data_IF_298797855396
#
_entry.id   IF_298797855396
#
_cell.length_a   1.000
_cell.length_b   1.000
_cell.length_c   1.000
_cell.angle_alpha   90.00
_cell.angle_beta   90.00
_cell.angle_gamma   90.00
#
_symmetry.space_group_name_H-M   'P 1'
#
loop_
_entity.id
_entity.type
_entity.pdbx_description
1 polymer ?
#
# COMPACT_ATOMS: atom_id res chain seq x y z
N UNK A 1 7.85 -10.29 -16.23
CA UNK A 1 9.11 -10.64 -16.02
C UNK A 1 9.65 -9.86 -15.32
N UNK A 2 10.54 -10.28 -14.21
CA UNK A 2 11.43 -8.92 -13.54
C UNK A 2 12.33 -9.52 -13.97
N UNK A 3 13.56 -8.30 -14.06
CA UNK A 3 14.54 -8.60 -15.13
C UNK A 3 16.15 -9.07 -14.36
N UNK A 4 16.71 -9.65 -14.55
CA UNK A 4 18.38 -9.67 -14.07
C UNK A 4 18.64 -8.49 -13.55
N UNK A 5 18.34 -7.11 -14.05
CA UNK A 5 18.72 -6.16 -12.68
C UNK A 5 17.46 -5.23 -12.32
N UNK A 6 16.50 -5.80 -12.32
CA UNK A 6 15.09 -5.50 -11.27
C UNK A 6 14.66 -6.00 -10.93
N UNK A 7 14.01 -5.87 -8.90
CA UNK A 7 13.22 -6.66 -8.44
C UNK A 7 11.40 -5.92 -9.02
N UNK A 8 10.77 -6.76 -7.97
CA UNK A 8 9.15 -6.84 -7.41
C UNK A 8 9.54 -5.84 -6.22
N UNK A 9 9.14 -4.69 -6.00
CA UNK A 9 8.12 -4.22 -4.75
C UNK A 9 6.62 -4.21 -4.57
N UNK A 10 6.12 -5.07 -3.91
CA UNK A 10 4.53 -5.33 -3.61
C UNK A 10 4.20 -4.65 -2.39
N UNK A 11 3.29 -4.25 -2.11
CA UNK A 11 2.25 -3.46 -1.02
C UNK A 11 0.89 -3.81 -1.39
N UNK A 12 -0.06 -3.98 -0.23
CA UNK A 12 -0.96 -3.95 -0.09
C UNK A 12 -1.87 -2.76 0.21
N UNK A 13 -2.84 -2.15 -0.23
CA UNK A 13 -3.40 -1.27 0.20
C UNK A 13 -5.00 -1.26 0.57
N UNK A 14 -5.06 -0.56 2.07
CA UNK A 14 -6.88 -1.20 2.45
C UNK A 14 -7.09 -0.03 3.12
N UNK A 15 -8.25 0.41 3.59
CA UNK A 15 -9.47 1.10 3.99
C UNK A 15 -10.24 0.68 5.08
N UNK A 16 -10.47 1.12 6.34
CA UNK A 16 -10.87 0.75 7.30
C UNK A 16 -11.96 1.61 7.84
N UNK A 17 -13.56 1.53 7.99
CA UNK A 17 -13.71 2.51 8.73
C UNK A 17 -14.77 2.13 9.84
N UNK A 18 -14.87 2.83 11.14
CA UNK A 18 -15.38 2.70 12.35
C UNK A 18 -17.11 2.19 12.09
N UNK A 19 -17.33 3.42 11.10
CA UNK A 19 -18.88 3.40 10.56
C UNK A 19 -19.26 2.94 8.59
N UNK A 20 -19.07 1.59 9.03
CA UNK A 20 -18.50 0.39 7.45
C UNK A 20 -19.76 0.97 6.33
N UNK A 21 -20.91 1.19 6.89
CA UNK A 21 -22.00 1.36 5.84
C UNK A 21 -22.29 3.14 5.04
N UNK A 22 -22.25 4.45 5.52
CA UNK A 22 -22.04 5.18 5.43
C UNK A 22 -21.39 5.75 4.67
N UNK A 23 -20.20 5.54 4.93
CA UNK A 23 -19.05 6.24 4.26
C UNK A 23 -18.51 5.44 2.88
N UNK A 24 -18.30 4.63 3.36
CA UNK A 24 -18.05 3.44 2.34
C UNK A 24 -19.18 4.01 0.71
N UNK A 25 -20.31 4.52 0.82
CA UNK A 25 -21.09 4.76 -0.04
C UNK A 25 -20.28 6.16 -0.48
N UNK A 26 -19.79 7.03 0.04
CA UNK A 26 -19.64 8.32 -0.03
C UNK A 26 -17.93 9.01 -0.08
N UNK A 27 -17.54 8.16 0.09
CA UNK A 27 -15.77 7.95 0.17
C UNK A 27 -15.24 6.99 -1.23
N UNK A 28 -15.27 7.51 -2.09
CA UNK A 28 -15.11 6.38 -3.47
C UNK A 28 -13.67 5.75 -3.97
N UNK A 29 -12.13 6.62 -3.57
CA UNK A 29 -11.04 6.68 -3.83
C UNK A 29 -9.83 6.60 -3.21
N UNK A 30 -9.09 5.55 -2.36
CA UNK A 30 -7.79 5.89 -1.34
C UNK A 30 -7.47 5.66 -2.87
N UNK A 31 -6.21 6.71 -2.73
CA UNK A 31 -4.51 6.39 -3.31
C UNK A 31 -3.90 6.93 -2.49
N UNK A 32 -2.60 5.56 -2.61
CA UNK A 32 -1.41 5.46 -1.98
C UNK A 32 0.08 6.22 -3.02
N UNK A 33 -0.09 6.97 -2.26
CA UNK A 33 1.24 7.86 -3.14
C UNK A 33 2.92 7.23 -2.42
N UNK A 34 3.09 6.74 -2.95
CA UNK A 34 4.80 5.53 -2.37
C UNK A 34 5.58 6.58 -2.73
N UNK A 35 6.81 7.58 -2.06
CA UNK A 35 8.49 7.90 -2.82
C UNK A 35 8.91 6.96 -2.65
N UNK A 36 9.56 6.51 -3.31
CA UNK A 36 11.24 5.59 -2.78
C UNK A 36 12.42 6.30 -3.53
N UNK A 37 13.55 6.22 -2.39
CA UNK A 37 14.65 6.88 -2.82
C UNK A 37 15.88 6.09 -2.88
N UNK A 38 16.64 5.94 -3.84
CA UNK A 38 17.89 5.09 -4.02
C UNK A 38 18.83 5.29 -2.86
N UNK A 39 19.44 4.62 -2.38
CA UNK A 39 20.68 5.08 -1.21
C UNK A 39 21.96 4.12 -1.80
N UNK A 40 22.79 3.39 -2.90
CA UNK A 40 23.54 3.11 -3.49
C UNK A 40 23.35 3.60 -5.35
N UNK A 41 24.10 4.50 -5.32
CA UNK A 41 24.81 5.23 -6.28
C UNK A 41 24.71 6.32 -6.83
N UNK A 42 25.06 7.45 -6.58
CA UNK A 42 26.08 8.79 -7.78
C UNK A 42 24.62 9.14 -8.29
N UNK A 43 23.12 9.27 -8.12
CA UNK A 43 21.96 10.04 -8.31
C UNK A 43 20.90 9.15 -7.90
N UNK A 44 20.73 9.52 -6.59
CA UNK A 44 19.59 8.97 -5.52
C UNK A 44 17.99 9.37 -6.76
N UNK A 45 17.68 8.61 -7.54
CA UNK A 45 16.47 8.65 -8.63
C UNK A 45 15.43 8.48 -7.18
N UNK A 46 14.69 9.32 -7.07
CA UNK A 46 13.29 9.27 -6.52
C UNK A 46 12.52 8.61 -7.63
N UNK A 47 11.65 7.31 -7.20
CA UNK A 47 10.56 6.43 -8.08
C UNK A 47 9.60 7.07 -7.45
N UNK A 48 8.61 7.84 -7.81
CA UNK A 48 7.24 8.11 -7.51
C UNK A 48 6.59 6.71 -7.91
N UNK A 49 5.56 6.67 -7.32
CA UNK A 49 4.86 5.19 -7.50
C UNK A 49 3.48 5.80 -6.22
N UNK A 50 2.61 5.64 -7.55
CA UNK A 50 1.23 6.49 -7.23
C UNK A 50 0.20 5.33 -7.63
N UNK A 51 -0.37 5.06 -6.94
CA UNK A 51 -1.86 3.84 -7.12
C UNK A 51 -3.07 4.70 -6.81
N UNK A 52 -3.46 4.68 -7.44
CA UNK A 52 -4.79 4.71 -6.98
C UNK A 52 -5.79 3.29 -7.24
N UNK A 53 -6.10 3.19 -5.85
CA UNK A 53 -6.80 1.78 -5.90
C UNK A 53 -8.08 1.90 -5.84
N UNK A 54 -8.61 1.75 -6.98
CA UNK A 54 -10.13 1.26 -7.16
C UNK A 54 -10.55 -0.08 -6.24
N UNK A 55 -10.76 0.52 -4.94
CA UNK A 55 -11.62 -0.37 -4.00
C UNK A 55 -12.71 -0.83 -4.72
N UNK A 56 -13.28 -0.49 -5.43
CA UNK A 56 -14.65 -0.93 -6.18
C UNK A 56 -14.46 -1.78 -7.43
N UNK A 57 -13.13 -2.07 -7.83
CA UNK A 57 -13.05 -2.67 -9.24
C UNK A 57 -11.78 -2.63 -9.19
N UNK A 58 -11.10 -3.75 -9.39
CA UNK A 58 -9.70 -3.61 -10.30
C UNK A 58 -8.53 -3.12 -9.62
N UNK A 59 -7.40 -3.76 -8.98
CA UNK A 59 -6.16 -3.75 -8.72
C UNK A 59 -5.47 -2.78 -9.44
N UNK A 60 -4.02 -2.32 -9.21
CA UNK A 60 -2.86 -1.53 -9.56
C UNK A 60 -2.92 -2.15 -10.92
N UNK A 61 -2.94 -3.81 -11.33
CA UNK A 61 -2.78 -4.61 -12.16
C UNK A 61 -4.07 -4.56 -12.88
N UNK A 62 -5.10 -4.14 -12.86
CA UNK A 62 -6.41 -4.02 -13.68
C UNK A 62 -7.66 -5.09 -13.21
N UNK A 63 -6.97 -5.82 -12.15
CA UNK A 63 -8.03 -7.41 -12.35
C UNK A 63 -8.53 -7.07 -10.37
N UNK A 64 -9.95 -7.83 -10.76
CA UNK A 64 -10.53 -7.87 -9.34
C UNK A 64 -9.76 -9.10 -8.37
N UNK A 65 -9.00 -9.69 -9.11
CA UNK A 65 -8.71 -10.80 -7.88
C UNK A 65 -7.87 -10.35 -7.24
N UNK A 66 -6.61 -9.18 -7.04
CA UNK A 66 -5.76 -8.52 -6.38
C UNK A 66 -6.46 -8.00 -4.99
N UNK A 67 -8.16 -7.85 -5.38
CA UNK A 67 -8.71 -7.11 -4.07
C UNK A 67 -9.40 -8.37 -3.40
N UNK A 68 -8.60 -8.75 -2.05
CA UNK A 68 -9.06 -8.87 -1.01
C UNK A 68 -10.10 -8.23 -0.01
N UNK A 69 -11.06 -9.16 0.19
CA UNK A 69 -11.82 -8.96 1.45
C UNK A 69 -11.21 -8.95 2.78
N UNK A 70 -11.44 -8.49 3.81
CA UNK A 70 -11.36 -8.64 5.36
C UNK A 70 -12.19 -8.32 6.14
N UNK A 71 -11.80 -8.63 7.31
CA UNK A 71 -12.98 -8.38 8.27
C UNK A 71 -13.69 -6.71 8.73
N UNK A 72 -12.56 -6.22 8.12
CA UNK A 72 -12.84 -4.52 8.09
C UNK A 72 -12.91 -3.43 6.73
N UNK A 73 -13.02 -4.48 5.99
CA UNK A 73 -12.82 -3.52 4.59
C UNK A 73 -12.37 -4.43 3.18
N UNK A 74 -11.39 -4.08 2.34
CA UNK A 74 -11.72 -4.46 1.21
C UNK A 74 -9.88 -3.80 1.18
N UNK A 75 -8.68 -4.74 0.48
CA UNK A 75 -7.45 -4.63 0.44
C UNK A 75 -7.25 -4.71 -0.92
N UNK A 76 -6.19 -4.11 -1.45
CA UNK A 76 -5.86 -4.43 -2.72
C UNK A 76 -4.27 -4.51 -3.03
N UNK A 77 -3.66 -5.56 -3.86
CA UNK A 77 -2.29 -6.25 -4.20
C UNK A 77 -1.96 -4.91 -4.99
N UNK A 78 -0.71 -3.99 -5.09
CA UNK A 78 0.21 -3.21 -5.88
C UNK A 78 1.34 -3.62 -5.70
N UNK A 79 2.01 -3.56 -7.13
CA UNK A 79 3.02 -4.02 -7.29
C UNK A 79 4.15 -3.37 -8.57
N UNK A 80 4.94 -2.90 -8.41
CA UNK A 80 6.39 -2.09 -9.29
C UNK A 80 7.47 -2.34 -9.75
N UNK A 81 7.89 -2.93 -10.57
CA UNK A 81 9.32 -3.29 -11.04
C UNK A 81 9.90 -1.70 -10.97
N UNK A 82 11.12 -1.89 -10.22
CA UNK A 82 12.00 -1.06 -10.14
C UNK A 82 13.76 -1.58 -9.87
N UNK A 83 14.69 -1.00 -10.67
CA UNK A 83 15.84 -1.37 -10.27
C UNK A 83 16.25 -2.14 -8.89
N UNK A 84 17.55 -3.26 -9.30
CA UNK A 84 18.00 -3.60 -7.73
C UNK A 84 18.99 -2.64 -7.27
N UNK A 85 18.59 -2.53 -6.31
CA UNK A 85 19.30 -1.74 -5.00
C UNK A 85 18.48 -1.73 -3.85
N UNK A 86 19.51 -0.29 -3.08
CA UNK A 86 18.66 -0.08 -1.61
C UNK A 86 18.11 1.16 -1.35
N UNK A 87 17.03 1.06 -1.01
CA UNK A 87 15.27 1.72 -0.60
C UNK A 87 15.60 2.52 0.36
N UNK A 88 14.99 3.28 0.79
CA UNK A 88 14.62 4.32 1.95
C UNK A 88 13.21 4.56 1.17
N UNK A 89 11.33 4.36 1.90
CA UNK A 89 10.70 5.01 1.61
C UNK A 89 10.54 6.56 2.72
N UNK A 90 11.14 7.32 1.55
CA UNK A 90 11.05 9.11 2.04
C UNK A 90 9.71 9.98 2.02
N UNK A 91 8.56 9.30 1.38
CA UNK A 91 7.18 9.89 1.39
C UNK A 91 6.10 8.25 1.40
N UNK A 92 5.40 8.88 2.28
CA UNK A 92 4.14 7.81 2.02
C UNK A 92 2.86 9.18 2.52
N UNK A 93 1.94 8.75 1.53
CA UNK A 93 0.59 9.74 1.82
C UNK A 93 -0.93 8.80 1.25
N UNK A 94 -1.32 9.05 2.01
CA UNK A 94 -2.60 8.40 1.43
C UNK A 94 -3.28 9.58 1.24
N UNK A 95 -3.97 9.11 -0.13
CA UNK A 95 -5.47 10.61 -0.37
C UNK A 95 -6.98 10.11 -0.33
N UNK A 96 -7.83 10.30 -0.20
CA UNK A 96 -9.16 9.89 0.25
C UNK A 96 -9.90 10.88 -1.56
N UNK A 97 -10.77 10.62 -1.81
CA UNK A 97 -11.41 11.57 -2.59
C UNK A 97 -12.50 11.35 -2.32
N UNK A 98 -13.39 12.08 -1.79
CA UNK A 98 -15.13 12.04 -2.24
C UNK A 98 -15.94 13.17 -2.13
N UNK A 99 -16.67 13.34 -3.62
CA UNK A 99 -17.13 14.50 -4.34
C UNK A 99 -15.90 15.60 -4.47
N UNK A 100 -16.23 16.68 -3.55
CA UNK A 100 -15.05 17.65 -4.12
C UNK A 100 -14.32 17.67 -2.56
N UNK A 101 -14.48 16.63 -1.72
CA UNK A 101 -13.29 16.70 -1.06
C UNK A 101 -12.55 16.03 -0.99
N UNK A 102 -11.13 16.09 -0.20
CA UNK A 102 -9.51 15.29 -0.66
C UNK A 102 -9.21 15.70 0.77
N UNK A 103 -8.90 14.23 1.25
CA UNK A 103 -8.21 14.24 2.28
C UNK A 103 -7.58 13.46 2.09
N UNK A 104 -6.53 13.61 3.18
CA UNK A 104 -4.54 13.17 3.22
C UNK A 104 -4.30 12.69 4.54
N UNK A 105 -3.86 11.42 4.61
CA UNK A 105 -3.11 11.14 5.44
C UNK A 105 -1.69 10.59 5.18
N UNK A 106 -0.67 11.32 6.28
CA UNK A 106 0.88 10.56 6.48
C UNK A 106 0.96 9.34 7.35
N UNK A 107 1.75 7.85 7.35
CA UNK A 107 2.16 7.54 8.26
C UNK A 107 2.81 8.11 9.20
N UNK A 108 1.95 8.00 10.68
CA UNK A 108 3.32 8.10 11.80
C UNK A 108 4.83 7.20 12.09
N UNK A 109 5.31 7.76 11.14
CA UNK A 109 6.66 6.87 11.56
C UNK A 109 7.35 7.63 11.74
N UNK A 110 8.32 7.43 13.41
CA UNK A 110 9.55 8.07 13.30
C UNK A 110 10.76 7.46 12.93
N UNK A 111 10.33 6.32 12.21
CA UNK A 111 11.97 5.85 11.77
C UNK A 111 11.58 5.66 9.58
N UNK A 112 12.14 5.80 8.95
CA UNK A 112 11.70 5.37 7.64
C UNK A 112 12.12 4.25 6.99
N UNK A 113 11.15 4.00 6.49
CA UNK A 113 11.67 2.29 6.26
C UNK A 113 12.50 2.05 5.10
N UNK A 114 13.56 1.34 5.32
CA UNK A 114 15.02 1.20 4.52
C UNK A 114 14.95 -0.33 4.07
N UNK A 115 14.91 -1.32 3.07
CA UNK A 115 14.47 -2.15 2.30
C UNK A 115 15.61 -2.55 0.91
N UNK A 116 16.29 -3.67 0.79
CA UNK A 116 16.93 -3.93 -0.70
C UNK A 116 15.95 -4.54 -1.60
N UNK A 117 15.54 -4.29 -2.50
CA UNK A 117 15.29 -4.65 -3.98
C UNK A 117 16.59 -5.87 -4.99
N UNK A 118 16.25 -7.03 -4.88
CA UNK A 118 17.50 -7.82 -5.27
C UNK A 118 16.44 -8.04 -6.61
N UNK A 119 17.32 -8.60 -7.81
CA UNK A 119 17.11 -8.71 -9.00
C UNK A 119 16.03 -10.30 -8.81
N UNK A 120 15.48 -9.92 -9.90
CA UNK A 120 14.28 -11.07 -9.93
C UNK A 120 13.15 -11.24 -8.31
N UNK A 121 13.51 -11.03 -7.32
CA UNK A 121 13.06 -11.06 -6.29
C UNK A 121 11.85 -10.49 -6.12
N UNK A 122 10.99 -10.43 -5.29
CA UNK A 122 9.62 -9.69 -4.59
C UNK A 122 9.81 -9.04 -3.13
N UNK A 123 9.99 -7.30 -2.77
CA UNK A 123 10.14 -7.21 -1.82
C UNK A 123 9.23 -6.41 -1.29
N UNK A 124 8.23 -7.26 -0.05
CA UNK A 124 6.96 -6.93 0.58
C UNK A 124 7.20 -5.58 1.21
N UNK A 125 6.29 -4.60 1.55
CA UNK A 125 6.61 -3.36 2.27
C UNK A 125 5.69 -3.06 2.77
N UNK A 126 4.52 -3.81 3.40
CA UNK A 126 3.40 -3.75 4.09
C UNK A 126 2.37 -3.71 3.35
N UNK A 127 1.08 -3.84 4.35
CA UNK A 127 -0.23 -3.63 4.39
C UNK A 127 -0.69 -2.11 4.59
N UNK A 128 -0.79 -1.07 3.89
CA UNK A 128 -1.17 0.39 4.19
C UNK A 128 -2.62 0.56 4.04
N UNK A 129 -3.24 0.51 5.48
CA UNK A 129 -4.23 0.57 5.84
C UNK A 129 -4.36 2.12 6.14
N UNK A 130 -5.69 2.69 5.42
CA UNK A 130 -5.64 3.93 6.09
C UNK A 130 -7.27 3.73 6.97
N UNK A 131 -7.25 4.16 8.13
CA UNK A 131 -8.05 4.09 9.02
C UNK A 131 -8.82 5.51 9.34
N UNK A 132 -10.05 5.60 9.52
CA UNK A 132 -10.47 7.18 9.12
C UNK A 132 -11.89 6.60 10.56
N UNK A 133 -11.81 7.47 11.36
CA UNK A 133 -12.95 8.01 12.29
C UNK A 133 -13.75 8.75 11.53
N UNK A 134 -14.66 8.10 11.83
CA UNK A 134 -16.24 9.06 11.56
C UNK A 134 -17.16 9.66 12.31
N UNK A 135 -16.73 11.04 12.62
CA UNK A 135 -17.84 12.35 13.67
C UNK A 135 -19.14 12.80 12.94
N UNK A 136 -19.67 13.72 13.56
CA UNK A 136 -20.73 14.19 13.41
C UNK A 136 -20.50 15.62 13.36
N UNK A 137 -20.60 16.22 12.16
CA UNK A 137 -20.83 17.83 12.22
C UNK A 137 -21.62 18.68 12.79
N UNK A 138 -21.87 20.13 12.66
CA UNK A 138 -22.98 20.32 13.79
C UNK A 138 -24.30 20.60 13.07
N UNK A 139 -24.60 19.79 11.79
CA UNK A 139 -25.93 19.46 11.24
C UNK A 139 -26.15 18.13 11.78
N UNK A 140 -25.08 17.12 12.60
CA UNK A 140 -25.46 16.10 12.53
C UNK A 140 -25.31 14.96 11.57
N UNK A 141 -24.84 15.26 10.05
CA UNK A 141 -24.14 14.38 9.27
C UNK A 141 -22.59 14.03 9.76
N UNK A 142 -22.38 12.69 9.21
CA UNK A 142 -21.44 11.85 9.31
C UNK A 142 -20.59 12.29 8.00
N UNK A 143 -19.33 12.76 9.07
CA UNK A 143 -17.89 13.76 8.52
C UNK A 143 -16.67 12.68 8.78
N UNK A 144 -15.29 12.42 7.95
CA UNK A 144 -14.36 11.72 8.52
C UNK A 144 -13.79 13.20 9.25
N UNK A 145 -13.78 12.32 10.74
CA UNK A 145 -13.03 13.45 12.10
C UNK A 145 -11.23 13.34 12.25
N UNK A 146 -10.82 12.06 11.61
CA UNK A 146 -9.70 11.80 12.15
C UNK A 146 -9.58 10.68 10.80
N UNK A 147 -8.01 10.76 10.61
CA UNK A 147 -7.64 9.90 9.30
C UNK A 147 -6.54 9.13 9.84
N UNK A 148 -5.60 8.02 10.26
CA UNK A 148 -4.72 7.37 10.52
C UNK A 148 -3.82 6.09 9.74
N UNK A 149 -2.52 6.27 8.76
CA UNK A 149 -2.02 5.57 8.14
C UNK A 149 -1.91 4.51 9.09
N UNK A 150 -1.82 3.38 9.06
CA UNK A 150 -0.93 1.91 9.45
C UNK A 150 -0.54 1.36 8.89
N UNK A 151 0.90 0.29 8.95
CA UNK A 151 1.40 -0.56 8.47
C UNK A 151 0.83 -1.79 9.06
N UNK A 152 0.57 -2.82 7.87
CA UNK A 152 0.23 -3.93 8.58
C UNK A 152 1.64 -4.80 7.97
N UNK A 153 1.78 -6.14 9.01
CA UNK A 153 2.72 -7.52 8.50
C UNK A 153 1.24 -8.63 8.30
N UNK A 154 1.16 -8.38 7.05
CA UNK A 154 0.59 -9.46 6.51
C UNK A 154 1.05 -10.41 5.00
N UNK A 155 1.78 -10.46 4.95
CA UNK A 155 2.82 -10.95 4.62
C UNK A 155 2.35 -12.32 3.81
N UNK A 156 2.31 -13.08 4.30
CA UNK A 156 2.12 -14.56 4.18
C UNK A 156 0.63 -14.49 3.46
N UNK A 157 -0.16 -13.59 3.87
CA UNK A 157 -2.05 -13.71 3.05
C UNK A 157 -1.64 -13.14 1.90
N UNK A 158 -0.89 -12.11 1.84
CA UNK A 158 -0.71 -10.90 0.22
C UNK A 158 0.29 -11.34 -0.14
N UNK A 159 1.29 -12.46 -0.33
CA UNK A 159 1.72 -13.28 -0.53
C UNK A 159 0.95 -14.46 -1.22
N UNK A 160 0.24 -15.03 -0.40
CA UNK A 160 -0.99 -16.05 -1.15
C UNK A 160 -1.56 -15.62 -2.17
N UNK A 161 -2.21 -14.15 -2.26
CA UNK A 161 -2.80 -13.94 -3.42
C UNK A 161 -2.32 -13.59 -4.44
N UNK A 162 -0.80 -12.80 -4.13
CA UNK A 162 -0.16 -12.40 -5.38
C UNK A 162 0.24 -14.06 -6.19
N UNK A 163 0.76 -14.89 -5.69
CA UNK A 163 0.85 -16.08 -5.73
C UNK A 163 0.30 -17.01 -6.99
N UNK A 164 -1.14 -16.65 -6.34
CA UNK A 164 -2.51 -16.91 -6.93
C UNK A 164 -2.74 -16.75 -8.35
N UNK A 165 -2.38 -15.48 -8.35
CA UNK A 165 -3.02 -14.25 -9.09
C UNK A 165 -2.18 -13.89 -10.69
N UNK A 166 -0.67 -14.11 -9.76
CA UNK A 166 0.42 -13.97 -10.58
C UNK A 166 1.31 -15.22 -10.90
N UNK A 167 0.99 -16.71 -11.39
CA UNK A 167 1.24 -18.06 -10.97
C UNK A 167 2.79 -17.90 -11.39
N UNK A 168 3.29 -16.73 -12.54
CA UNK A 168 5.10 -16.96 -12.64
C UNK A 168 5.89 -16.39 -11.57
N UNK A 169 4.85 -15.83 -10.71
CA UNK A 169 5.47 -14.91 -9.64
C UNK A 169 5.69 -16.51 -8.98
N UNK A 170 5.05 -17.50 -8.48
CA UNK A 170 4.97 -18.95 -7.66
C UNK A 170 6.19 -18.72 -6.91
N UNK A 171 7.01 -19.19 -7.72
CA UNK A 171 8.81 -19.08 -7.28
C UNK A 171 9.52 -18.65 -6.89
N UNK A 172 9.47 -16.78 -7.33
CA UNK A 172 10.10 -16.07 -6.80
C UNK A 172 10.17 -16.00 -5.52
N UNK A 173 11.63 -15.87 -4.92
CA UNK A 173 12.10 -15.82 -4.10
C UNK A 173 11.19 -14.34 -3.02
N UNK A 174 10.48 -13.98 -2.21
CA UNK A 174 10.01 -12.74 -1.23
C UNK A 174 10.64 -12.86 -0.38
N UNK A 175 10.79 -11.29 -0.02
CA UNK A 175 11.59 -10.91 1.25
C UNK A 175 10.52 -9.60 1.68
N UNK A 176 10.24 -10.37 3.21
CA UNK A 176 9.80 -9.42 4.05
C UNK A 176 10.03 -7.93 4.36
N UNK A 177 10.16 -6.77 4.12
CA UNK A 177 10.98 -5.46 4.54
C UNK A 177 10.52 -4.91 5.93
N UNK A 178 9.20 -5.35 6.60
CA UNK A 178 9.16 -5.49 7.84
C UNK A 178 8.83 -6.02 8.69
N UNK A 179 9.59 -7.57 8.59
CA UNK A 179 9.99 -8.17 9.66
C UNK A 179 11.19 -8.24 10.07
N UNK A 180 12.27 -7.86 8.87
CA UNK A 180 13.62 -7.56 9.64
C UNK A 180 13.73 -6.41 10.44
N UNK A 181 12.27 -5.88 11.36
CA UNK A 181 12.96 -5.06 12.13
C UNK A 181 11.81 -5.50 14.11
N UNK A 182 11.51 -7.19 13.45
CA UNK A 182 11.08 -7.61 15.25
C UNK A 182 12.62 -8.38 15.87
N UNK A 183 12.94 -7.44 16.88
CA UNK A 183 14.24 -7.40 17.82
C UNK A 183 13.64 -8.64 18.57
N UNK A 184 14.04 -9.84 18.68
CA UNK A 184 13.24 -10.83 19.41
C UNK A 184 13.44 -10.07 20.60
#
# INVERSE_FOLDING_TARGET
MVSEKEGLIVASLGYRNSEERLVNNVMQRPAIHLAVQSKSGGTAQKIQVSTQAHMFAQGAWRDEDYVRPTDSGRRVLVGYKVPAGNYEVVEQRVELYGGSMTWSARPQRRTPLVFTVAPGQITYIGAHVLQTESGKNWLGMAVPAQARLDTLDEFDEDMGVLRRVRPELRDAVANDALRVRKPD
#
